data_IF_270869933432
#
_entry.id   IF_270869933432
#
_cell.length_a   1.000
_cell.length_b   1.000
_cell.length_c   1.000
_cell.angle_alpha   90.00
_cell.angle_beta   90.00
_cell.angle_gamma   90.00
#
_symmetry.space_group_name_H-M   'P 1'
#
loop_
_entity.id
_entity.type
_entity.pdbx_description
1 polymer ?
#
# COMPACT_ATOMS: atom_id res chain seq x y z
N UNK A 1 31.85 -8.51 -12.43
CA UNK A 1 30.19 -8.87 -10.55
C UNK A 1 29.31 -7.79 -11.05
N UNK A 2 28.25 -8.45 -11.50
CA UNK A 2 27.04 -7.87 -12.58
C UNK A 2 26.56 -6.78 -11.26
N UNK A 3 26.31 -5.43 -11.04
CA UNK A 3 26.21 -4.54 -11.04
C UNK A 3 24.39 -5.12 -9.97
N UNK A 4 24.20 -5.08 -8.69
CA UNK A 4 23.05 -4.97 -8.24
C UNK A 4 21.98 -4.20 -8.62
N UNK A 5 22.32 -3.12 -9.21
CA UNK A 5 21.62 -2.45 -10.20
C UNK A 5 20.37 -2.52 -11.14
N UNK A 6 21.27 -3.73 -11.57
CA UNK A 6 21.03 -4.27 -13.21
C UNK A 6 20.02 -5.29 -12.49
N UNK A 7 20.04 -5.89 -11.34
CA UNK A 7 19.10 -6.82 -10.84
C UNK A 7 17.73 -6.23 -10.46
N UNK A 8 18.14 -5.07 -9.74
CA UNK A 8 16.72 -4.10 -8.88
C UNK A 8 15.96 -3.57 -10.71
N UNK A 9 16.51 -3.42 -11.47
CA UNK A 9 16.57 -2.42 -12.59
C UNK A 9 15.82 -3.76 -13.31
N UNK A 10 16.30 -4.68 -13.16
CA UNK A 10 15.97 -5.66 -13.93
C UNK A 10 14.89 -6.17 -13.53
N UNK A 11 14.68 -6.24 -12.11
CA UNK A 11 13.37 -7.19 -11.43
C UNK A 11 12.02 -5.65 -11.69
N UNK A 12 12.77 -4.59 -11.36
CA UNK A 12 11.52 -3.83 -11.80
C UNK A 12 10.95 -3.82 -13.10
N UNK A 13 11.78 -3.84 -14.88
CA UNK A 13 11.43 -3.71 -15.94
C UNK A 13 10.71 -5.72 -15.68
N UNK A 14 11.07 -6.95 -15.48
CA UNK A 14 10.41 -7.62 -15.41
C UNK A 14 9.40 -7.82 -14.30
N UNK A 15 8.61 -6.42 -13.36
CA UNK A 15 7.71 -6.65 -13.33
C UNK A 15 6.42 -5.02 -14.21
N UNK A 16 7.09 -4.61 -15.28
CA UNK A 16 5.55 -4.26 -16.18
C UNK A 16 4.74 -3.43 -15.78
N UNK A 17 3.85 -3.19 -16.32
CA UNK A 17 2.32 -2.16 -15.91
C UNK A 17 1.87 -3.25 -14.27
N UNK A 18 2.64 -3.35 -13.03
CA UNK A 18 1.86 -4.39 -12.29
C UNK A 18 1.82 -3.63 -10.89
N UNK A 19 0.74 -4.29 -9.61
CA UNK A 19 1.10 -4.14 -8.53
C UNK A 19 1.46 -4.54 -7.57
N UNK A 20 2.34 -4.06 -6.40
CA UNK A 20 3.17 -4.95 -5.67
C UNK A 20 3.21 -4.36 -4.54
N UNK A 21 3.08 -5.12 -3.28
CA UNK A 21 2.99 -5.23 -1.59
C UNK A 21 3.95 -5.72 -1.20
N UNK A 22 4.77 -5.62 0.17
CA UNK A 22 5.10 -6.20 0.86
C UNK A 22 5.50 -5.32 2.24
N UNK A 23 5.27 -6.39 3.79
CA UNK A 23 5.08 -5.75 4.53
C UNK A 23 5.91 -6.42 5.50
N UNK A 24 6.65 -5.99 6.50
CA UNK A 24 7.41 -6.56 7.07
C UNK A 24 7.77 -6.22 8.41
N UNK A 25 7.25 -6.93 9.14
CA UNK A 25 7.44 -6.82 10.71
C UNK A 25 8.36 -6.39 11.54
N UNK A 26 8.59 -5.29 12.27
CA UNK A 26 10.10 -4.92 12.79
C UNK A 26 10.08 -5.58 14.32
N UNK A 27 10.95 -5.98 14.30
CA UNK A 27 11.40 -6.64 16.06
C UNK A 27 12.26 -5.84 16.33
N UNK A 28 11.43 -5.51 17.90
CA UNK A 28 12.31 -4.04 18.51
C UNK A 28 13.99 -4.23 18.43
N UNK A 29 14.27 -5.33 18.56
CA UNK A 29 15.91 -6.63 18.33
C UNK A 29 16.96 -5.92 17.13
N UNK A 30 15.60 -6.06 15.77
CA UNK A 30 16.23 -5.70 14.63
C UNK A 30 16.85 -4.36 14.92
N UNK A 31 16.54 -3.66 14.97
CA UNK A 31 16.60 -1.77 14.92
C UNK A 31 17.44 -1.51 16.11
N UNK A 32 17.82 -2.33 17.25
CA UNK A 32 19.09 -2.08 18.07
C UNK A 32 20.28 -2.54 17.46
N UNK A 33 20.38 -2.91 16.57
CA UNK A 33 21.85 -3.19 15.82
C UNK A 33 22.05 -2.15 15.16
N UNK A 34 23.19 -1.58 15.91
CA UNK A 34 23.03 -0.05 15.76
C UNK A 34 24.25 -0.03 14.08
N UNK A 35 24.55 -1.30 13.79
CA UNK A 35 25.02 -0.21 12.33
C UNK A 35 24.28 -0.32 11.25
N UNK A 36 22.73 -0.22 10.85
CA UNK A 36 21.69 -0.03 10.05
C UNK A 36 21.78 2.03 10.54
N UNK A 37 21.79 1.93 11.76
CA UNK A 37 21.99 3.43 12.02
C UNK A 37 22.62 4.28 11.86
N UNK A 38 23.90 3.67 11.88
CA UNK A 38 25.67 4.26 11.93
C UNK A 38 26.08 4.73 10.66
N UNK A 39 25.31 4.10 9.67
CA UNK A 39 25.68 4.63 8.15
C UNK A 39 24.87 6.36 7.92
N UNK A 40 23.30 6.37 8.48
CA UNK A 40 22.83 7.62 8.99
C UNK A 40 23.55 8.45 9.76
N UNK A 41 24.40 7.76 10.95
CA UNK A 41 24.95 8.40 11.87
C UNK A 41 25.75 9.38 11.47
N UNK A 42 27.10 8.81 10.45
CA UNK A 42 28.50 9.62 10.74
C UNK A 42 28.08 10.99 9.54
N UNK A 43 26.55 11.64 9.34
CA UNK A 43 26.56 12.74 8.70
C UNK A 43 25.38 13.56 9.53
N UNK A 44 24.73 12.56 10.40
CA UNK A 44 23.81 13.31 11.44
C UNK A 44 23.79 13.77 13.11
N UNK A 45 25.39 13.53 13.44
CA UNK A 45 25.82 12.92 14.96
C UNK A 45 25.73 14.44 15.64
N UNK A 46 25.06 15.96 15.33
CA UNK A 46 24.92 17.06 15.52
C UNK A 46 23.42 17.65 15.54
N UNK A 47 22.56 16.62 15.09
CA UNK A 47 20.97 17.06 14.92
C UNK A 47 20.33 17.62 16.58
N UNK A 48 19.56 18.67 16.53
CA UNK A 48 18.88 19.40 17.59
C UNK A 48 18.13 18.53 18.10
N UNK A 49 17.89 17.15 17.87
CA UNK A 49 16.56 16.07 18.12
C UNK A 49 17.12 15.05 18.17
N UNK A 50 16.60 13.73 19.10
CA UNK A 50 16.37 12.49 18.78
C UNK A 50 15.96 11.59 17.51
N UNK A 51 17.12 10.68 17.39
CA UNK A 51 16.51 9.49 16.23
C UNK A 51 15.46 8.63 17.20
N UNK A 52 15.89 8.25 18.39
CA UNK A 52 14.76 7.65 19.21
C UNK A 52 13.67 6.67 18.50
N UNK A 53 12.71 7.91 17.83
CA UNK A 53 11.62 7.80 17.02
C UNK A 53 11.74 6.70 16.08
N UNK A 54 13.15 5.81 15.20
CA UNK A 54 13.60 4.31 14.87
C UNK A 54 13.04 3.75 15.62
N UNK A 55 13.69 3.46 16.48
CA UNK A 55 13.47 2.40 17.62
C UNK A 55 12.04 2.13 17.70
N UNK A 56 10.87 2.77 17.95
CA UNK A 56 9.39 2.81 17.92
C UNK A 56 8.43 2.13 16.82
N UNK A 57 9.48 1.86 15.28
CA UNK A 57 9.08 1.50 14.22
C UNK A 57 8.42 0.04 14.92
N UNK A 58 7.09 -0.29 14.70
CA UNK A 58 6.72 -1.28 14.54
C UNK A 58 6.78 -2.08 13.30
N UNK A 59 5.56 -1.55 12.20
CA UNK A 59 5.79 -2.13 10.64
C UNK A 59 6.37 -1.20 9.80
N UNK A 60 7.05 -2.47 8.78
CA UNK A 60 7.07 -1.30 7.69
C UNK A 60 6.52 -1.95 6.22
N UNK A 61 5.15 -1.29 6.05
CA UNK A 61 4.78 -1.52 4.61
C UNK A 61 5.33 -0.82 3.17
N UNK A 62 5.48 -1.72 2.30
CA UNK A 62 5.71 -0.92 1.13
C UNK A 62 4.72 -1.02 0.08
N UNK A 63 3.80 -0.73 -0.38
CA UNK A 63 3.12 -1.09 -1.54
C UNK A 63 3.65 -0.34 -3.35
N UNK A 64 3.12 -0.64 -4.08
CA UNK A 64 3.64 0.22 -5.27
C UNK A 64 3.18 -0.25 -6.31
N UNK A 65 2.86 0.53 -7.45
CA UNK A 65 2.28 0.07 -8.76
C UNK A 65 3.47 0.30 -9.33
N UNK A 66 3.78 -0.34 -10.67
CA UNK A 66 4.83 0.26 -11.58
C UNK A 66 3.76 0.36 -13.22
N UNK A 67 3.76 1.53 -13.22
CA UNK A 67 2.77 1.71 -14.60
C UNK A 67 3.60 1.99 -15.61
N UNK A 68 3.01 2.44 -16.87
CA UNK A 68 3.59 2.30 -17.97
C UNK A 68 4.90 3.56 -18.31
N UNK A 69 4.12 4.10 -17.88
CA UNK A 69 5.15 5.72 -17.80
C UNK A 69 5.34 6.59 -16.03
N UNK A 70 5.13 5.54 -15.25
CA UNK A 70 5.60 5.95 -13.70
C UNK A 70 5.41 4.79 -12.71
N UNK A 71 6.61 5.12 -11.94
CA UNK A 71 6.00 4.09 -10.34
C UNK A 71 5.64 4.76 -9.49
N UNK A 72 4.70 4.54 -8.87
CA UNK A 72 3.92 5.04 -7.53
C UNK A 72 4.50 4.11 -6.54
N UNK A 73 4.86 4.61 -5.30
CA UNK A 73 5.29 3.66 -4.34
C UNK A 73 4.57 4.86 -3.10
N UNK A 74 4.30 3.82 -1.88
CA UNK A 74 3.26 3.83 -0.93
C UNK A 74 4.41 3.45 0.01
N UNK A 75 5.17 4.06 1.16
CA UNK A 75 6.00 3.67 2.63
C UNK A 75 4.58 3.87 3.49
N UNK A 76 4.45 2.93 4.24
CA UNK A 76 4.06 2.86 5.45
C UNK A 76 4.67 2.73 6.59
N UNK A 77 4.95 3.63 7.51
CA UNK A 77 5.68 3.51 8.66
C UNK A 77 4.48 3.48 10.17
N UNK A 78 4.67 2.30 11.27
CA UNK A 78 3.80 2.38 11.93
C UNK A 78 4.29 2.04 13.03
N UNK A 79 3.60 3.07 14.23
CA UNK A 79 5.06 3.18 15.37
C UNK A 79 4.06 3.05 16.61
N UNK A 80 4.81 2.75 17.46
CA UNK A 80 4.42 1.86 18.78
C UNK A 80 3.43 3.05 19.95
N UNK A 81 4.13 4.25 19.60
CA UNK A 81 4.37 5.76 20.19
C UNK A 81 3.03 6.29 18.93
N UNK A 82 2.59 7.21 19.55
CA UNK A 82 2.28 9.05 18.39
C UNK A 82 3.18 10.08 18.88
N UNK A 83 3.58 10.34 19.77
CA UNK A 83 4.87 11.44 20.26
C UNK A 83 6.28 10.76 19.22
N UNK A 84 6.41 9.47 19.26
CA UNK A 84 7.58 9.45 17.91
C UNK A 84 7.10 9.51 16.43
N UNK A 85 5.77 9.34 16.32
CA UNK A 85 5.26 9.56 14.84
C UNK A 85 5.76 10.90 14.52
N UNK A 86 5.22 11.34 15.49
CA UNK A 86 4.80 13.09 15.53
C UNK A 86 6.18 13.76 15.66
N UNK A 87 7.24 13.15 15.94
CA UNK A 87 8.52 13.60 15.78
C UNK A 87 9.33 12.92 14.51
N UNK A 88 8.94 11.92 13.79
CA UNK A 88 9.61 11.41 12.63
C UNK A 88 9.20 12.14 11.49
N UNK A 89 7.71 12.31 11.50
CA UNK A 89 6.95 13.36 10.80
C UNK A 89 7.72 14.84 10.84
N UNK A 90 7.95 15.48 11.86
CA UNK A 90 8.60 16.56 11.71
C UNK A 90 9.59 16.73 11.04
N UNK A 91 10.37 15.27 11.39
CA UNK A 91 11.59 15.73 10.94
C UNK A 91 11.59 15.44 9.15
N UNK A 92 11.20 14.49 8.56
CA UNK A 92 10.29 14.28 7.39
C UNK A 92 10.68 16.21 6.57
N UNK A 93 9.14 16.07 7.00
CA UNK A 93 9.28 17.32 7.12
C UNK A 93 10.22 18.84 7.06
N UNK A 94 11.06 18.50 7.79
CA UNK A 94 12.24 19.18 7.99
C UNK A 94 13.40 19.36 7.04
N UNK A 95 13.45 17.90 6.66
CA UNK A 95 13.97 17.46 5.41
C UNK A 95 13.68 18.06 4.14
N UNK A 96 12.57 17.87 3.87
CA UNK A 96 11.80 18.16 2.69
C UNK A 96 12.13 19.97 2.43
N UNK A 97 11.53 20.32 3.41
CA UNK A 97 11.83 21.72 3.14
C UNK A 97 12.95 22.35 3.02
N UNK A 98 13.88 21.48 3.63
CA UNK A 98 15.09 22.16 3.56
C UNK A 98 15.73 21.59 1.90
N UNK A 99 15.60 19.93 1.87
CA UNK A 99 15.82 20.04 0.10
C UNK A 99 15.55 20.64 -0.79
N UNK A 100 14.03 20.78 -0.84
CA UNK A 100 13.21 21.65 -1.64
C UNK A 100 14.32 23.44 -2.07
N UNK A 101 14.81 23.73 -0.79
CA UNK A 101 15.75 25.19 -0.78
C UNK A 101 16.71 24.57 -1.94
N UNK A 102 17.13 23.71 -1.72
CA UNK A 102 18.57 22.92 -2.29
C UNK A 102 18.80 22.22 -3.62
N UNK A 103 17.42 22.31 -4.44
CA UNK A 103 17.32 21.50 -5.66
C UNK A 103 18.01 21.83 -6.31
N UNK A 104 19.12 21.14 -7.04
CA UNK A 104 20.46 21.49 -7.83
C UNK A 104 19.83 22.25 -9.29
N UNK A 105 18.76 21.25 -9.21
CA UNK A 105 17.96 21.37 -11.05
C UNK A 105 16.60 20.98 -10.67
N UNK A 106 15.61 21.59 -11.89
CA UNK A 106 14.64 21.68 -11.97
C UNK A 106 13.31 20.04 -11.99
N UNK A 107 14.25 19.11 -12.06
CA UNK A 107 13.96 17.92 -12.30
C UNK A 107 13.79 17.18 -10.86
N UNK A 108 14.69 17.47 -10.27
CA UNK A 108 14.90 17.46 -8.60
C UNK A 108 13.81 17.90 -7.85
N UNK A 109 13.34 19.05 -8.26
CA UNK A 109 12.43 19.92 -7.21
C UNK A 109 10.50 19.34 -8.11
N UNK A 110 10.91 18.66 -9.19
CA UNK A 110 9.35 17.94 -9.49
C UNK A 110 9.42 16.65 -8.87
N UNK A 111 10.43 16.29 -8.54
CA UNK A 111 10.51 14.93 -8.25
C UNK A 111 10.43 15.14 -6.61
N UNK A 112 10.78 16.31 -5.84
CA UNK A 112 10.39 16.69 -4.33
C UNK A 112 8.57 17.11 -4.00
N UNK A 113 8.55 17.73 -4.69
CA UNK A 113 6.95 18.23 -5.38
C UNK A 113 5.92 16.95 -5.50
N UNK A 114 6.56 15.69 -6.08
CA UNK A 114 5.83 14.32 -5.53
C UNK A 114 5.62 13.66 -4.42
N UNK A 115 6.34 14.00 -4.04
CA UNK A 115 6.75 13.11 -2.48
C UNK A 115 5.95 13.94 -1.01
N UNK A 116 4.71 12.93 -1.16
CA UNK A 116 4.10 13.28 -0.07
C UNK A 116 4.47 12.38 1.30
N UNK A 117 4.75 13.43 1.89
CA UNK A 117 4.46 12.48 3.85
C UNK A 117 3.17 12.97 4.45
N UNK A 118 2.15 11.61 5.12
CA UNK A 118 1.29 12.24 5.69
C UNK A 118 1.39 11.23 6.92
N UNK A 119 0.56 12.28 7.80
CA UNK A 119 0.88 11.41 9.62
C UNK A 119 -0.76 11.44 9.60
N UNK A 120 -1.07 10.16 10.23
CA UNK A 120 -2.82 9.73 11.05
C UNK A 120 -2.59 9.08 12.42
N UNK A 121 -2.65 9.42 13.24
CA UNK A 121 -2.12 8.90 14.69
C UNK A 121 -0.77 8.49 14.69
N UNK A 122 -0.10 7.38 15.05
CA UNK A 122 0.92 6.69 14.93
C UNK A 122 1.33 6.08 13.60
N UNK A 123 0.72 6.42 12.39
CA UNK A 123 1.00 5.90 10.97
C UNK A 123 1.88 7.14 10.78
N UNK A 124 2.63 6.78 9.53
CA UNK A 124 3.51 7.65 8.61
C UNK A 124 3.37 7.06 7.52
N UNK A 125 2.52 7.69 6.41
CA UNK A 125 2.65 7.35 5.24
C UNK A 125 3.31 8.37 4.24
N UNK A 126 4.20 7.90 3.59
CA UNK A 126 5.02 8.51 2.43
C UNK A 126 4.59 7.53 1.02
N UNK A 127 4.27 8.85 0.38
CA UNK A 127 3.22 8.62 -1.37
C UNK A 127 4.91 9.30 -2.14
N UNK A 128 5.25 8.25 -3.08
CA UNK A 128 5.69 9.34 -4.05
C UNK A 128 5.57 8.62 -5.64
N UNK A 129 5.63 9.40 -6.33
CA UNK A 129 5.10 9.29 -7.88
C UNK A 129 6.31 9.76 -8.77
N UNK A 130 7.20 8.35 -9.47
CA UNK A 130 8.40 8.50 -10.08
C UNK A 130 8.32 8.18 -11.52
N UNK A 131 8.23 9.30 -12.32
CA UNK A 131 8.09 9.28 -13.68
C UNK A 131 8.93 8.53 -14.09
N UNK A 132 9.05 8.06 -15.43
CA UNK A 132 9.62 6.94 -16.24
C UNK A 132 11.24 7.66 -16.14
N UNK A 133 11.45 8.85 -16.74
CA UNK A 133 12.49 9.70 -16.99
C UNK A 133 13.17 10.07 -15.63
N UNK A 134 12.86 9.85 -14.41
CA UNK A 134 13.27 9.75 -12.86
C UNK A 134 13.88 8.55 -12.96
N UNK A 135 13.08 7.41 -13.13
CA UNK A 135 13.53 6.26 -13.00
C UNK A 135 14.64 5.57 -13.80
N UNK A 136 14.94 5.98 -15.17
CA UNK A 136 16.28 6.05 -15.51
C UNK A 136 17.78 6.99 -14.63
N UNK A 137 17.29 7.86 -14.41
CA UNK A 137 18.30 8.67 -13.76
C UNK A 137 18.60 7.78 -12.33
N UNK A 138 17.85 7.44 -11.41
CA UNK A 138 17.70 6.96 -10.17
C UNK A 138 18.84 5.42 -11.12
N UNK A 139 18.54 4.81 -11.31
CA UNK A 139 18.77 3.44 -12.20
C UNK A 139 20.59 3.94 -12.22
N UNK A 140 21.15 4.66 -12.75
CA UNK A 140 22.09 5.59 -13.32
C UNK A 140 23.22 5.74 -12.10
N UNK A 141 22.96 6.32 -10.79
CA UNK A 141 23.27 6.84 -9.42
C UNK A 141 23.31 5.17 -8.49
N UNK A 142 22.25 4.29 -8.89
CA UNK A 142 22.49 3.23 -8.13
C UNK A 142 23.51 2.61 -8.45
N UNK A 143 23.94 2.61 -9.47
CA UNK A 143 25.04 2.18 -10.42
C UNK A 143 26.33 2.24 -10.06
N UNK A 144 26.85 3.64 -9.19
CA UNK A 144 28.13 4.09 -8.67
C UNK A 144 28.17 3.83 -7.60
N UNK A 145 27.24 3.11 -6.81
CA UNK A 145 27.40 2.93 -5.01
C UNK A 145 28.14 1.59 -5.01
N UNK A 146 29.28 1.58 -5.32
CA UNK A 146 30.41 0.41 -4.87
C UNK A 146 30.28 0.06 -3.52
N UNK A 147 29.37 -0.83 -2.93
CA UNK A 147 29.28 -1.90 -1.86
C UNK A 147 28.37 -1.89 -1.15
N UNK A 148 26.98 -3.09 -1.26
CA UNK A 148 26.28 -3.79 -1.25
C UNK A 148 26.20 -4.81 -0.35
N UNK A 149 26.60 -5.31 0.74
CA UNK A 149 26.86 -6.79 1.38
C UNK A 149 26.19 -7.31 0.80
N UNK A 150 26.53 -8.78 0.25
CA UNK A 150 26.03 -9.68 -0.80
C UNK A 150 24.95 -10.41 0.23
N UNK A 151 23.46 -10.25 0.04
CA UNK A 151 22.67 -11.44 0.49
C UNK A 151 22.51 -12.51 -0.21
N UNK A 152 22.97 -13.69 0.57
CA UNK A 152 23.15 -14.88 -0.54
C UNK A 152 21.72 -15.42 -1.09
N UNK A 153 20.92 -14.57 -2.20
CA UNK A 153 19.77 -15.67 -3.27
C UNK A 153 19.58 -16.94 -2.72
N UNK A 154 18.34 -17.24 -2.33
CA UNK A 154 17.15 -18.61 -2.96
C UNK A 154 16.25 -18.39 -4.00
N UNK A 155 15.78 -17.31 -5.16
CA UNK A 155 14.97 -17.80 -5.48
C UNK A 155 15.28 -18.16 -7.14
N UNK A 156 14.72 -19.70 -7.25
CA UNK A 156 14.52 -20.37 -8.27
C UNK A 156 13.70 -19.35 -9.32
N UNK A 157 13.67 -19.40 -10.09
CA UNK A 157 12.34 -18.40 -11.38
C UNK A 157 11.12 -18.99 -11.40
N UNK A 158 10.29 -18.49 -10.77
CA UNK A 158 8.84 -18.48 -10.39
C UNK A 158 7.87 -17.87 -11.44
N UNK A 159 7.72 -18.59 -12.46
CA UNK A 159 6.40 -18.08 -13.39
C UNK A 159 6.02 -16.47 -13.22
N UNK A 160 6.24 -15.54 -13.68
CA UNK A 160 5.30 -14.56 -13.46
C UNK A 160 3.99 -14.27 -13.57
N UNK A 161 3.01 -14.38 -12.78
CA UNK A 161 1.37 -14.63 -13.07
C UNK A 161 0.52 -12.77 -12.75
N UNK A 162 0.27 -11.96 -13.49
CA UNK A 162 0.56 -10.57 -13.27
C UNK A 162 -1.01 -10.04 -12.81
N UNK A 163 -1.39 -8.56 -12.34
CA UNK A 163 -2.53 -8.31 -11.46
C UNK A 163 -2.90 -7.48 -12.50
N UNK A 164 -3.53 -8.18 -14.05
CA UNK A 164 -3.71 -6.57 -15.72
C UNK A 164 -5.06 -6.06 -14.88
N UNK A 165 -5.85 -6.38 -14.01
CA UNK A 165 -6.99 -5.45 -13.90
C UNK A 165 -7.17 -4.34 -12.87
N UNK A 166 -6.15 -4.22 -11.81
CA UNK A 166 -6.52 -3.31 -11.01
C UNK A 166 -6.40 -1.88 -11.52
N UNK A 167 -7.46 -0.76 -10.97
CA UNK A 167 -7.40 0.66 -11.84
C UNK A 167 -6.93 1.14 -9.97
N UNK A 168 -5.87 2.61 -10.33
CA UNK A 168 -6.16 3.56 -9.71
C UNK A 168 -7.50 4.69 -9.70
N UNK A 169 -7.79 4.54 -8.67
CA UNK A 169 -9.32 5.25 -8.02
C UNK A 169 -8.56 6.61 -7.61
N UNK A 170 -8.99 8.24 -7.77
CA UNK A 170 -8.76 9.25 -7.02
C UNK A 170 -9.33 9.02 -5.76
N UNK A 171 -8.94 9.79 -4.88
CA UNK A 171 -9.58 9.13 -3.64
C UNK A 171 -10.85 10.48 -3.10
N UNK A 172 -11.67 10.17 -2.62
CA UNK A 172 -12.73 11.33 -2.54
C UNK A 172 -12.16 12.40 -1.29
N UNK A 173 -12.51 13.61 -1.53
CA UNK A 173 -12.16 14.05 -0.54
C UNK A 173 -12.06 14.46 1.04
N UNK A 174 -13.04 13.53 1.13
CA UNK A 174 -13.73 13.32 2.71
C UNK A 174 -13.93 11.98 3.33
N UNK A 175 -13.34 11.59 4.19
CA UNK A 175 -13.44 10.24 4.58
C UNK A 175 -14.45 10.16 6.24
N UNK A 176 -15.15 11.64 6.52
CA UNK A 176 -15.33 12.02 7.70
C UNK A 176 -16.69 10.81 7.86
N UNK A 177 -16.80 10.65 9.28
CA UNK A 177 -18.09 9.77 9.03
C UNK A 177 -19.10 10.70 9.23
N UNK A 178 -20.33 10.15 8.62
CA UNK A 178 -21.66 10.45 8.50
C UNK A 178 -22.53 9.57 9.46
N UNK A 179 -23.72 10.43 10.40
CA UNK A 179 -24.23 9.11 11.46
C UNK A 179 -25.36 8.15 10.11
N UNK A 180 -25.34 7.13 10.75
CA UNK A 180 -26.13 5.81 10.24
C UNK A 180 -27.28 6.72 9.78
N UNK A 181 -27.69 5.28 8.71
CA UNK A 181 -28.76 5.65 7.31
C UNK A 181 -28.63 6.86 6.92
N UNK A 182 -27.58 7.59 6.69
CA UNK A 182 -27.15 8.68 5.60
C UNK A 182 -26.39 8.30 4.54
N UNK A 183 -27.41 8.39 3.42
CA UNK A 183 -26.98 7.84 2.36
C UNK A 183 -25.24 8.78 1.81
N UNK A 184 -24.55 8.55 1.35
CA UNK A 184 -23.31 8.93 0.61
C UNK A 184 -23.23 8.74 -1.10
N UNK A 185 -23.08 9.33 -1.91
CA UNK A 185 -22.48 9.81 -2.97
C UNK A 185 -21.61 9.42 -3.27
N UNK A 186 -20.71 7.90 -4.24
CA UNK A 186 -19.72 7.57 -4.33
C UNK A 186 -19.18 8.01 -6.04
N UNK A 187 -18.25 8.19 -6.03
CA UNK A 187 -17.15 8.28 -7.51
C UNK A 187 -17.19 6.82 -8.52
N UNK A 188 -17.34 5.41 -7.65
CA UNK A 188 -17.55 4.54 -7.78
C UNK A 188 -18.07 3.38 -7.57
N UNK A 189 -18.36 2.19 -8.54
CA UNK A 189 -19.29 1.47 -8.20
C UNK A 189 -18.34 -0.17 -8.12
N UNK A 190 -18.32 -0.98 -7.35
CA UNK A 190 -18.22 -1.05 -5.65
C UNK A 190 -17.35 0.28 -5.38
N UNK A 191 -17.60 1.19 -4.37
CA UNK A 191 -16.92 2.65 -3.40
C UNK A 191 -15.86 2.16 -3.69
N UNK A 192 -14.59 3.22 -3.08
CA UNK A 192 -13.12 2.38 -3.21
C UNK A 192 -12.99 4.06 -2.03
N UNK A 193 -13.73 4.54 -1.46
CA UNK A 193 -12.70 6.09 -0.61
C UNK A 193 -14.31 7.16 -0.23
N UNK A 194 -14.33 7.43 0.78
CA UNK A 194 -15.08 8.77 0.87
C UNK A 194 -15.94 8.50 2.45
N UNK A 195 -16.93 9.40 2.83
CA UNK A 195 -17.87 9.58 3.83
C UNK A 195 -18.23 8.50 4.13
N UNK A 196 -18.04 7.86 5.09
CA UNK A 196 -18.96 6.91 5.64
C UNK A 196 -19.75 6.50 6.64
N UNK A 197 -20.10 5.19 7.01
CA UNK A 197 -21.12 5.25 8.60
C UNK A 197 -20.26 4.78 9.63
N UNK A 198 -20.62 5.30 10.93
CA UNK A 198 -19.55 5.37 12.15
C UNK A 198 -19.26 3.81 12.32
N UNK A 199 -19.67 2.67 11.67
CA UNK A 199 -19.85 1.41 11.92
C UNK A 199 -19.45 0.83 10.71
N UNK A 200 -18.43 -0.16 11.06
CA UNK A 200 -17.49 -1.23 9.35
C UNK A 200 -18.53 -2.85 10.02
N UNK A 201 -18.18 -3.38 9.44
CA UNK A 201 -18.96 -4.74 8.97
C UNK A 201 -17.63 -5.61 9.97
N UNK A 202 -18.10 -7.02 9.99
CA UNK A 202 -17.01 -7.68 10.92
C UNK A 202 -16.35 -8.44 9.84
N UNK A 203 -15.35 -8.94 10.12
CA UNK A 203 -14.37 -10.27 8.80
C UNK A 203 -15.14 -11.22 8.49
N UNK A 204 -15.41 -11.66 7.14
CA UNK A 204 -15.91 -12.93 6.60
C UNK A 204 -16.84 -12.62 5.61
N UNK A 205 -17.94 -13.87 5.56
CA UNK A 205 -18.23 -13.89 3.97
C UNK A 205 -19.69 -13.82 4.31
N UNK A 206 -20.81 -12.86 3.42
CA UNK A 206 -22.11 -12.51 3.84
C UNK A 206 -22.56 -12.86 2.67
N UNK A 207 -23.70 -13.35 2.62
CA UNK A 207 -24.32 -14.03 1.74
C UNK A 207 -26.03 -12.92 0.99
N UNK A 208 -26.25 -11.59 2.06
CA UNK A 208 -26.27 -10.86 1.47
C UNK A 208 -25.84 -9.40 1.39
N UNK A 209 -26.58 -8.54 0.88
CA UNK A 209 -25.77 -7.04 0.35
C UNK A 209 -25.37 -6.49 1.62
N UNK A 210 -24.67 -5.73 1.49
CA UNK A 210 -23.87 -4.89 2.81
C UNK A 210 -24.06 -3.40 2.29
N UNK A 211 -24.51 -1.91 3.15
CA UNK A 211 -24.62 -0.84 2.93
C UNK A 211 -23.27 -0.24 2.33
N UNK A 212 -22.83 0.59 1.15
CA UNK A 212 -22.17 1.29 0.81
C UNK A 212 -20.99 1.88 1.97
N UNK A 213 -21.97 2.55 2.23
CA UNK A 213 -21.22 3.26 3.63
C UNK A 213 -20.95 2.90 4.90
N UNK A 214 -21.30 1.19 4.94
CA UNK A 214 -21.12 0.56 5.93
C UNK A 214 -19.66 -0.18 5.69
N UNK A 215 -19.49 -0.42 4.40
CA UNK A 215 -18.03 -0.87 3.73
C UNK A 215 -17.47 0.05 3.17
N UNK A 216 -17.41 1.30 2.73
CA UNK A 216 -16.29 2.20 2.72
C UNK A 216 -15.47 2.79 4.14
N UNK A 217 -16.13 2.78 5.44
CA UNK A 217 -15.39 2.19 6.60
C UNK A 217 -14.28 0.92 6.87
N UNK A 218 -14.60 -0.39 6.32
CA UNK A 218 -13.98 -1.02 6.34
C UNK A 218 -12.62 -0.69 5.33
N UNK A 219 -13.05 -0.35 4.42
CA UNK A 219 -11.88 0.33 3.62
C UNK A 219 -11.42 1.11 3.83
N UNK A 220 -11.48 2.19 4.41
CA UNK A 220 -10.89 3.42 5.42
C UNK A 220 -10.14 2.83 6.14
N UNK A 221 -10.23 1.91 7.18
CA UNK A 221 -9.75 0.96 8.20
C UNK A 221 -8.87 -0.25 7.34
N UNK A 222 -8.44 0.18 6.34
CA UNK A 222 -7.67 -0.73 5.40
C UNK A 222 -7.75 -2.43 5.20
N UNK A 223 -9.43 -2.36 5.23
CA UNK A 223 -9.70 -4.13 4.63
C UNK A 223 -9.83 -4.11 3.21
N UNK A 224 -9.50 -5.61 2.56
CA UNK A 224 -9.96 -5.50 1.45
C UNK A 224 -11.80 -5.81 1.46
N UNK A 225 -12.41 -5.50 0.77
CA UNK A 225 -14.03 -5.69 0.19
C UNK A 225 -14.04 -6.55 -0.76
N UNK A 226 -14.39 -7.58 -1.00
CA UNK A 226 -14.48 -8.61 -2.18
C UNK A 226 -16.59 -8.43 -2.00
N UNK A 227 -16.93 -7.66 -3.54
CA UNK A 227 -18.04 -7.57 -3.80
C UNK A 227 -18.28 -8.53 -5.25
N UNK A 228 -19.47 -9.59 -4.76
CA UNK A 228 -19.69 -10.16 -5.47
C UNK A 228 -21.02 -10.33 -6.72
N UNK A 229 -21.46 -10.76 -7.82
CA UNK A 229 -22.40 -11.27 -8.30
C UNK A 229 -22.36 -12.21 -9.03
N UNK A 230 -22.57 -13.60 -8.29
CA UNK A 230 -22.43 -14.26 -9.08
C UNK A 230 -23.69 -15.17 -9.04
N UNK A 231 -24.64 -15.57 -10.36
CA UNK A 231 -25.52 -16.88 -10.14
C UNK A 231 -25.41 -17.86 -10.01
N UNK A 232 -23.95 -18.66 -10.36
CA UNK A 232 -23.85 -19.87 -10.44
C UNK A 232 -23.40 -20.44 -8.71
N UNK A 233 -24.38 -21.19 -8.61
CA UNK A 233 -23.54 -21.59 -6.79
C UNK A 233 -22.23 -21.98 -7.20
N UNK A 234 -22.04 -22.70 -8.32
CA UNK A 234 -20.81 -23.03 -8.58
C UNK A 234 -19.92 -22.82 -7.80
N UNK A 235 -19.69 -21.41 -8.71
CA UNK A 235 -18.78 -19.96 -8.90
C UNK A 235 -18.61 -19.51 -7.49
N UNK A 236 -20.02 -19.44 -6.59
CA UNK A 236 -19.90 -19.06 -4.76
C UNK A 236 -19.14 -19.81 -4.26
N UNK A 237 -19.21 -20.84 -4.63
CA UNK A 237 -18.61 -22.15 -3.66
C UNK A 237 -17.13 -22.09 -4.16
N UNK A 238 -16.82 -21.53 -5.31
CA UNK A 238 -15.19 -21.18 -5.94
C UNK A 238 -14.81 -20.37 -4.80
N UNK A 239 -15.63 -18.92 -4.91
CA UNK A 239 -14.58 -17.86 -4.72
C UNK A 239 -14.93 -17.91 -3.02
N UNK A 240 -15.69 -18.77 -2.26
CA UNK A 240 -15.81 -18.66 -0.99
C UNK A 240 -14.22 -19.79 -0.22
N UNK A 241 -14.14 -20.60 -1.33
CA UNK A 241 -13.00 -21.91 -1.35
C UNK A 241 -11.41 -20.90 -1.86
N UNK A 242 -11.72 -19.85 -2.47
CA UNK A 242 -10.35 -19.04 -3.23
C UNK A 242 -10.35 -18.30 -1.26
N UNK A 243 -11.34 -17.08 -1.33
CA UNK A 243 -10.96 -16.50 0.16
C UNK A 243 -10.94 -17.23 1.71
N UNK A 244 -11.29 -18.61 1.75
CA UNK A 244 -10.50 -19.12 3.22
C UNK A 244 -9.39 -19.90 2.40
N UNK A 245 -8.64 -19.53 1.59
CA UNK A 245 -7.29 -20.23 1.67
C UNK A 245 -6.27 -18.74 1.61
N UNK A 246 -6.47 -17.79 1.97
CA UNK A 246 -6.01 -16.75 2.35
C UNK A 246 -5.93 -16.41 3.36
N UNK A 247 -4.31 -16.22 4.29
CA UNK A 247 -5.05 -15.85 5.36
C UNK A 247 -4.95 -14.72 5.62
N UNK A 248 -4.76 -13.55 5.52
CA UNK A 248 -4.93 -12.22 5.28
C UNK A 248 -6.28 -12.02 5.46
N UNK A 249 -7.13 -12.69 4.46
CA UNK A 249 -8.98 -12.69 4.66
C UNK A 249 -9.44 -12.33 6.01
N UNK A 250 -8.82 -13.35 6.84
CA UNK A 250 -9.48 -14.18 7.92
C UNK A 250 -9.25 -12.15 9.14
N UNK A 251 -8.28 -11.76 8.52
CA UNK A 251 -8.09 -10.34 9.35
C UNK A 251 -8.53 -8.88 8.64
N UNK A 252 -8.68 -9.07 7.49
CA UNK A 252 -8.53 -7.69 6.53
C UNK A 252 -9.57 -8.02 5.94
N UNK A 253 -10.33 -9.07 5.27
CA UNK A 253 -11.36 -9.53 4.70
C UNK A 253 -12.85 -9.10 4.58
N UNK A 254 -13.65 -8.71 4.15
CA UNK A 254 -14.99 -8.71 4.09
C UNK A 254 -15.34 -9.04 3.12
N UNK A 255 -16.09 -10.07 2.75
CA UNK A 255 -17.05 -10.71 1.33
C UNK A 255 -18.47 -10.60 1.32
N UNK A 256 -19.42 -9.57 0.87
CA UNK A 256 -20.44 -9.19 0.01
C UNK A 256 -21.10 -9.69 -1.34
N UNK A 257 -22.18 -10.36 -1.02
CA UNK A 257 -23.25 -9.82 -2.41
C UNK A 257 -23.29 -8.65 -2.48
N UNK A 258 -23.37 -7.91 -4.12
CA UNK A 258 -23.53 -6.64 -4.47
C UNK A 258 -24.30 -7.13 -6.02
N UNK A 259 -25.47 -6.58 -6.37
CA UNK A 259 -26.06 -6.83 -7.31
C UNK A 259 -26.15 -5.18 -8.67
N UNK A 260 -25.50 -4.27 -7.80
CA UNK A 260 -25.13 -3.56 -8.80
C UNK A 260 -23.83 -3.17 -9.88
N UNK A 261 -23.13 -4.55 -9.58
CA UNK A 261 -22.03 -5.12 -10.53
C UNK A 261 -22.80 -5.59 -11.31
N UNK A 262 -21.73 -5.96 -12.67
CA UNK A 262 -22.41 -6.80 -13.52
C UNK A 262 -23.17 -8.38 -13.32
N UNK A 263 -23.71 -9.15 -13.46
CA UNK A 263 -23.78 -10.61 -13.54
C UNK A 263 -22.47 -11.61 -13.76
N UNK A 264 -22.37 -12.18 -13.30
CA UNK A 264 -20.90 -12.86 -13.38
C UNK A 264 -19.22 -12.06 -13.01
N UNK A 265 -19.61 -11.13 -12.11
CA UNK A 265 -18.40 -10.21 -11.83
C UNK A 265 -18.09 -10.42 -10.27
N UNK A 266 -16.83 -10.39 -9.66
CA UNK A 266 -16.03 -10.47 -8.68
C UNK A 266 -15.37 -9.11 -8.62
N UNK A 267 -15.31 -7.95 -7.86
CA UNK A 267 -14.54 -6.99 -7.74
C UNK A 267 -13.88 -7.28 -6.20
N UNK A 268 -13.00 -6.43 -6.28
CA UNK A 268 -11.96 -6.57 -4.81
C UNK A 268 -12.14 -4.88 -5.01
N UNK A 269 -12.26 -4.72 -3.70
CA UNK A 269 -11.84 -2.94 -3.72
C UNK A 269 -10.59 -2.72 -2.17
N UNK A 270 -9.84 -1.85 -2.57
CA UNK A 270 -8.80 -1.50 -1.31
C UNK A 270 -9.24 0.60 -1.24
N UNK A 271 -8.93 0.95 0.08
CA UNK A 271 -8.91 2.32 -0.46
C UNK A 271 -8.07 3.22 -1.53
N UNK A 272 -8.84 3.61 -2.31
CA UNK A 272 -8.17 4.08 -3.76
C UNK A 272 -8.11 3.00 -4.76
N UNK A 273 -8.30 1.54 -4.41
CA UNK A 273 -7.99 0.88 -5.27
C UNK A 273 -8.81 0.14 -6.12
N UNK A 274 -9.67 -0.40 -7.55
CA UNK A 274 -10.48 -1.25 -7.55
C UNK A 274 -10.21 -2.26 -8.93
N UNK A 275 -9.85 -3.59 -8.48
CA UNK A 275 -9.91 -4.48 -9.27
C UNK A 275 -11.28 -5.34 -10.17
N UNK A 276 -11.83 -5.42 -10.95
CA UNK A 276 -12.85 -6.23 -11.46
C UNK A 276 -12.83 -7.35 -12.18
N UNK A 277 -12.96 -8.37 -12.01
CA UNK A 277 -12.31 -9.76 -12.64
C UNK A 277 -14.13 -10.12 -13.41
N UNK A 278 -13.92 -11.25 -14.58
CA UNK A 278 -15.01 -11.78 -14.79
C UNK A 278 -14.87 -13.58 -14.09
N UNK A 279 -15.99 -14.16 -13.22
CA UNK A 279 -15.75 -15.28 -12.48
C UNK A 279 -14.78 -14.71 -11.62
N UNK A 280 -14.62 -15.53 -10.78
CA UNK A 280 -13.20 -16.67 -9.28
C UNK A 280 -11.83 -16.26 -10.29
N UNK A 281 -10.96 -15.46 -9.69
CA UNK A 281 -9.72 -16.12 -10.08
C UNK A 281 -8.82 -15.81 -9.20
N UNK A 282 -8.88 -16.95 -8.52
CA UNK A 282 -7.84 -17.41 -7.12
C UNK A 282 -6.52 -16.48 -6.97
N UNK A 283 -5.81 -16.32 -7.85
CA UNK A 283 -4.38 -15.96 -8.01
C UNK A 283 -4.57 -14.51 -7.75
N UNK A 284 -5.43 -13.78 -8.56
CA UNK A 284 -5.15 -12.65 -8.48
C UNK A 284 -6.49 -11.86 -7.38
N UNK A 285 -7.09 -12.65 -6.69
CA UNK A 285 -7.52 -12.10 -5.46
C UNK A 285 -6.84 -12.43 -4.54
N UNK A 286 -5.58 -13.51 -4.42
CA UNK A 286 -4.35 -13.35 -3.45
C UNK A 286 -3.64 -12.43 -3.35
N UNK A 287 -3.33 -11.99 -4.52
CA UNK A 287 -2.44 -11.07 -4.67
C UNK A 287 -2.80 -9.47 -4.54
N UNK A 288 -3.90 -9.66 -4.58
CA UNK A 288 -4.37 -7.90 -4.10
C UNK A 288 -4.51 -7.87 -2.67
N UNK A 289 -4.85 -9.30 -1.80
CA UNK A 289 -4.76 -9.18 -0.53
C UNK A 289 -3.37 -8.58 -0.45
N UNK A 290 -2.45 -9.32 -1.00
CA UNK A 290 -1.11 -9.48 -0.92
C UNK A 290 -0.78 -7.77 -1.11
N UNK A 291 -0.98 -7.36 -1.62
CA UNK A 291 -0.27 -5.78 -2.22
C UNK A 291 -1.49 -5.18 -1.62
N UNK A 292 -2.25 -4.84 -0.36
CA UNK A 292 -2.67 -3.98 0.06
C UNK A 292 -3.58 -3.82 1.06
N UNK A 293 -4.06 -5.25 1.77
CA UNK A 293 -4.55 -5.45 3.27
C UNK A 293 -3.72 -5.30 4.05
N UNK A 294 -4.41 -4.12 4.65
CA UNK A 294 -4.10 -3.40 6.29
C UNK A 294 -3.03 -2.19 5.23
N UNK A 295 -3.02 -1.53 4.60
CA UNK A 295 -1.88 -0.95 3.44
C UNK A 295 -2.62 0.52 3.27
N UNK A 296 -3.90 0.85 2.65
CA UNK A 296 -3.98 1.57 1.80
C UNK A 296 -4.88 2.36 2.84
N UNK A 297 -5.61 1.83 3.61
CA UNK A 297 -6.96 2.56 4.34
C UNK A 297 -6.20 4.10 5.34
N UNK A 298 -6.69 5.39 5.87
CA UNK A 298 -6.42 5.65 6.61
C UNK A 298 -6.17 5.60 7.79
N UNK A 299 -6.31 4.35 8.06
CA UNK A 299 -6.26 3.85 9.77
C UNK A 299 -5.53 1.98 8.98
N UNK A 300 -5.26 1.37 10.53
CA UNK A 300 -5.27 0.30 10.17
C UNK A 300 -5.79 -0.51 11.59
N UNK A 301 -7.29 -1.07 10.97
CA UNK A 301 -7.96 -1.37 12.17
C UNK A 301 -8.22 -3.26 11.01
N UNK A 302 -7.82 -3.67 11.78
CA UNK A 302 -8.28 -5.27 11.52
C UNK A 302 -10.10 -5.79 12.04
N UNK A 303 -10.46 -6.48 10.91
CA UNK A 303 -11.94 -6.40 11.54
C UNK A 303 -11.51 -8.23 12.38
#
# INVERSE_FOLDING_TARGET
LSPASGKLAGALDDLGDRDFGIVIEVSADALADQDILSGLGEGLGDLPFSLDFFESISNIGVAGNVGNDALSLRVVLEFTDEEEAQGMSQFLDGILGLAGGFAPDPETQELLETLEVGRTGKRITISVVLPESALSELAGELTQMDSVETIPSPVTETETDTLETTKDVAVMPSAEHVPDNVGVTYSTTPPTSGKHWDRWAECGWYDQELPDERIVHNLEHGNIVVSYNLSDPGEVAALKNALSQISLHQAWGVARRYSEIPDGTVALAAWGRLAEYRGVSPGQIERFYEAYAGLLGPERIAC
#
